data_IF_902080512943
#
_entry.id   IF_902080512943
#
_cell.length_a   1.000
_cell.length_b   1.000
_cell.length_c   1.000
_cell.angle_alpha   90.00
_cell.angle_beta   90.00
_cell.angle_gamma   90.00
#
_symmetry.space_group_name_H-M   'P 1'
#
loop_
_entity.id
_entity.type
_entity.pdbx_description
1 polymer ?
#
# COMPACT_ATOMS: atom_id res chain seq x y z
N UNK A 1 -6.16 -2.29 13.73
CA UNK A 1 -7.70 -3.27 13.46
C UNK A 1 -7.34 -3.59 12.00
N UNK A 2 -7.99 -5.00 11.15
CA UNK A 2 -7.71 -5.48 10.18
C UNK A 2 -9.01 -5.34 9.38
N UNK A 3 -9.00 -4.12 7.90
CA UNK A 3 -10.27 -4.24 7.28
C UNK A 3 -9.76 -4.85 5.90
N UNK A 4 -10.67 -6.09 5.53
CA UNK A 4 -11.98 -6.27 6.06
C UNK A 4 -11.37 -7.25 7.44
N UNK A 5 -12.33 -7.20 8.41
CA UNK A 5 -12.09 -8.31 9.81
C UNK A 5 -11.89 -9.27 9.51
N UNK A 6 -12.47 -10.44 8.42
CA UNK A 6 -11.87 -11.24 7.89
C UNK A 6 -10.35 -11.78 8.27
N UNK A 7 -9.56 -10.52 7.36
CA UNK A 7 -7.62 -11.35 7.81
C UNK A 7 -7.83 -11.23 9.48
N UNK A 8 -7.85 -10.62 10.50
CA UNK A 8 -7.55 -10.95 11.71
C UNK A 8 -7.28 -12.32 11.60
N UNK A 9 -8.49 -13.06 11.79
CA UNK A 9 -8.05 -14.48 11.63
C UNK A 9 -6.80 -15.33 10.81
N UNK A 10 -6.52 -14.91 9.93
CA UNK A 10 -5.64 -14.97 9.27
C UNK A 10 -4.27 -14.47 9.88
N UNK A 11 -4.63 -13.27 10.15
CA UNK A 11 -3.09 -12.96 10.88
C UNK A 11 -2.71 -13.66 12.26
N UNK A 12 -3.38 -13.69 13.14
CA UNK A 12 -3.71 -14.48 14.23
C UNK A 12 -3.52 -15.85 14.57
N UNK A 13 -3.93 -16.92 13.13
CA UNK A 13 -3.51 -18.27 13.15
C UNK A 13 -1.74 -17.87 12.54
N UNK A 14 -1.07 -17.18 11.89
CA UNK A 14 -0.02 -17.12 12.06
C UNK A 14 1.11 -16.92 13.01
N UNK A 15 0.60 -15.89 14.30
CA UNK A 15 0.76 -15.36 14.95
C UNK A 15 1.04 -16.44 16.32
N UNK A 16 0.03 -17.15 16.19
CA UNK A 16 -0.49 -18.19 17.52
C UNK A 16 0.93 -19.56 17.13
N UNK A 17 0.92 -19.58 15.70
CA UNK A 17 1.73 -21.13 15.08
C UNK A 17 3.23 -20.43 14.98
N UNK A 18 3.87 -18.92 14.92
CA UNK A 18 4.75 -18.55 14.71
C UNK A 18 6.18 -19.63 14.91
N UNK A 19 7.01 -19.47 13.91
CA UNK A 19 8.39 -20.08 13.86
C UNK A 19 9.32 -19.46 13.90
N UNK A 20 10.44 -19.81 14.22
CA UNK A 20 12.37 -19.22 13.86
C UNK A 20 12.29 -18.57 12.95
N UNK A 21 12.90 -17.67 12.59
CA UNK A 21 13.01 -17.23 11.33
C UNK A 21 14.48 -17.58 10.88
N UNK A 22 15.03 -17.51 9.45
CA UNK A 22 16.16 -17.53 9.59
C UNK A 22 16.03 -16.24 8.50
N UNK A 23 16.65 -15.37 9.34
CA UNK A 23 17.32 -14.29 8.24
C UNK A 23 18.36 -14.18 7.44
N UNK A 24 19.47 -14.92 7.31
CA UNK A 24 20.35 -15.63 6.26
C UNK A 24 19.88 -15.41 4.60
N UNK A 25 20.44 -14.79 4.01
CA UNK A 25 20.33 -15.73 2.30
C UNK A 25 21.54 -15.31 2.06
N UNK A 26 21.48 -16.47 1.02
CA UNK A 26 22.77 -16.87 0.22
C UNK A 26 22.52 -15.94 -0.68
N UNK A 27 22.84 -15.12 -1.24
CA UNK A 27 22.41 -14.33 -2.27
C UNK A 27 23.40 -12.73 -2.99
N UNK A 28 23.42 -12.77 -4.18
CA UNK A 28 24.87 -12.00 -4.68
C UNK A 28 24.24 -10.40 -3.52
N UNK A 29 22.86 -9.73 -3.90
CA UNK A 29 22.30 -8.41 -3.45
C UNK A 29 21.95 -8.53 -2.15
N UNK A 30 22.02 -7.44 -1.39
CA UNK A 30 21.62 -7.44 0.00
C UNK A 30 22.44 -6.55 1.04
N UNK A 31 21.49 -6.78 1.82
CA UNK A 31 22.28 -5.87 3.03
C UNK A 31 22.91 -7.03 3.91
N UNK A 32 24.60 -6.89 3.89
CA UNK A 32 25.72 -8.00 4.63
C UNK A 32 25.08 -7.97 5.80
N UNK A 33 25.07 -9.08 6.42
CA UNK A 33 25.08 -9.33 8.32
C UNK A 33 25.88 -8.72 8.57
N UNK A 34 26.11 -7.93 9.76
CA UNK A 34 26.88 -7.18 10.74
C UNK A 34 27.10 -8.49 11.50
N UNK A 35 27.58 -9.69 11.42
CA UNK A 35 28.13 -10.40 12.42
C UNK A 35 29.47 -10.64 11.98
N UNK A 36 30.44 -10.80 12.94
CA UNK A 36 31.99 -11.09 12.71
C UNK A 36 32.12 -12.09 13.65
N UNK A 37 32.96 -12.53 13.31
CA UNK A 37 33.49 -14.18 14.03
C UNK A 37 34.93 -14.17 13.97
N UNK A 38 35.54 -14.45 15.42
CA UNK A 38 36.38 -14.66 15.89
C UNK A 38 37.36 -16.16 15.53
N UNK A 39 38.00 -16.20 14.37
CA UNK A 39 38.97 -17.54 13.82
C UNK A 39 39.62 -18.04 14.87
N UNK A 40 39.83 -17.53 16.11
CA UNK A 40 40.54 -17.82 17.27
C UNK A 40 40.21 -18.30 18.22
N UNK A 41 39.02 -17.85 18.58
CA UNK A 41 37.65 -18.51 19.68
C UNK A 41 36.87 -18.80 19.29
N UNK A 42 36.49 -18.38 18.24
CA UNK A 42 34.89 -18.71 18.15
C UNK A 42 33.70 -17.56 18.47
N UNK A 43 34.19 -16.54 19.15
CA UNK A 43 33.69 -15.87 19.26
C UNK A 43 32.71 -14.96 18.35
N UNK A 44 31.43 -14.41 18.41
CA UNK A 44 30.39 -13.71 17.77
C UNK A 44 30.77 -12.46 18.03
N UNK A 45 30.84 -11.46 17.55
CA UNK A 45 30.70 -9.79 17.52
C UNK A 45 29.26 -9.75 16.89
N UNK A 46 28.89 -8.68 17.13
CA UNK A 46 27.31 -8.13 15.92
C UNK A 46 27.98 -6.24 16.36
N UNK A 47 28.61 -5.61 15.08
CA UNK A 47 28.98 -4.48 15.23
C UNK A 47 28.44 -3.86 14.05
N UNK A 48 27.67 -2.51 14.05
CA UNK A 48 27.89 -1.75 12.96
C UNK A 48 29.19 -1.29 11.79
N UNK A 49 30.51 -1.55 12.97
CA UNK A 49 31.13 -1.43 11.68
C UNK A 49 32.15 -2.81 12.41
N UNK A 50 33.25 -3.18 10.95
CA UNK A 50 33.97 -4.29 11.59
C UNK A 50 35.13 -4.43 12.63
N UNK A 51 34.89 -4.94 13.60
CA UNK A 51 36.14 -4.53 14.93
C UNK A 51 37.47 -5.07 14.73
N UNK A 52 38.17 -4.40 15.30
CA UNK A 52 39.52 -4.35 14.56
C UNK A 52 40.13 -5.83 15.65
N UNK A 53 39.68 -5.98 16.37
CA UNK A 53 40.13 -7.29 17.73
C UNK A 53 38.67 -7.59 18.32
N UNK A 54 38.99 -8.90 17.97
CA UNK A 54 37.97 -9.59 19.12
C UNK A 54 37.81 -8.99 20.54
N UNK A 55 36.89 -8.84 20.72
CA UNK A 55 36.55 -8.45 22.33
C UNK A 55 36.71 -9.61 23.25
N UNK A 56 36.75 -10.57 22.56
CA UNK A 56 37.10 -11.80 24.10
C UNK A 56 38.69 -12.23 24.25
N UNK A 57 39.28 -12.40 23.11
CA UNK A 57 40.41 -12.52 23.32
C UNK A 57 41.52 -11.24 22.72
N UNK A 58 41.33 -10.45 21.95
CA UNK A 58 42.17 -9.69 21.31
C UNK A 58 42.51 -9.91 19.79
N UNK A 59 42.33 -11.33 19.50
CA UNK A 59 42.55 -11.30 18.21
C UNK A 59 42.46 -10.65 16.87
N UNK A 60 42.91 -10.59 15.83
CA UNK A 60 42.43 -9.51 15.10
C UNK A 60 41.89 -10.50 13.60
N UNK A 61 42.15 -11.42 13.46
CA UNK A 61 41.98 -12.77 12.81
C UNK A 61 40.41 -12.97 13.06
N UNK A 62 39.53 -12.44 12.23
CA UNK A 62 38.14 -11.91 12.40
C UNK A 62 37.68 -11.48 10.97
N UNK A 63 36.38 -12.75 10.46
CA UNK A 63 35.73 -12.91 9.66
C UNK A 63 34.48 -12.59 9.86
N UNK A 64 34.22 -11.72 8.49
CA UNK A 64 32.54 -11.29 8.68
C UNK A 64 31.71 -12.59 7.95
N UNK A 65 30.27 -12.25 8.72
CA UNK A 65 29.64 -13.04 8.00
C UNK A 65 29.55 -13.26 6.13
N UNK A 66 28.92 -13.77 5.79
CA UNK A 66 29.32 -13.76 4.18
C UNK A 66 27.66 -13.53 3.60
N UNK A 67 27.22 -14.27 4.07
CA UNK A 67 25.68 -14.31 3.83
C UNK A 67 25.04 -12.66 4.04
N UNK A 68 23.82 -12.39 3.55
CA UNK A 68 23.11 -11.14 3.55
C UNK A 68 21.95 -11.26 4.56
N UNK A 69 21.05 -10.47 4.89
CA UNK A 69 19.43 -9.92 5.38
C UNK A 69 18.68 -10.59 4.42
N UNK A 70 17.75 -11.46 4.97
CA UNK A 70 16.19 -11.65 4.48
C UNK A 70 15.83 -9.96 4.16
N UNK A 71 15.16 -10.01 2.97
CA UNK A 71 14.11 -8.36 2.39
C UNK A 71 13.60 -7.99 3.44
N UNK A 72 13.02 -9.13 3.88
CA UNK A 72 11.43 -8.94 4.47
C UNK A 72 12.24 -8.17 6.03
N UNK A 73 13.35 -8.42 6.45
CA UNK A 73 14.20 -7.87 7.12
C UNK A 73 14.27 -6.36 7.80
N UNK A 74 14.73 -5.60 6.74
CA UNK A 74 14.77 -4.19 6.53
C UNK A 74 13.15 -3.87 5.97
N UNK A 75 12.87 -4.51 5.47
CA UNK A 75 10.96 -4.02 5.55
C UNK A 75 10.31 -3.95 6.70
N UNK A 76 10.89 -4.48 7.73
CA UNK A 76 10.11 -4.74 8.64
C UNK A 76 10.29 -3.48 9.39
N UNK A 77 11.31 -3.12 9.10
CA UNK A 77 11.52 -1.63 9.89
C UNK A 77 11.14 -0.57 9.58
N UNK A 78 10.40 -0.45 7.96
CA UNK A 78 10.08 0.68 7.30
C UNK A 78 9.20 1.44 8.25
N UNK A 79 8.39 1.64 8.90
CA UNK A 79 7.76 2.14 9.30
C UNK A 79 8.47 3.59 10.46
N UNK A 80 9.08 2.62 11.19
CA UNK A 80 9.65 3.63 11.98
C UNK A 80 11.34 3.67 11.21
N UNK A 81 11.88 3.57 10.51
CA UNK A 81 13.01 3.78 10.54
C UNK A 81 13.13 4.55 8.85
N UNK A 82 12.14 4.80 8.26
CA UNK A 82 12.21 5.99 7.35
C UNK A 82 12.10 7.29 8.16
N UNK A 83 11.21 7.39 9.26
CA UNK A 83 10.91 8.49 9.99
C UNK A 83 12.09 8.83 11.07
N UNK A 84 13.41 8.60 10.90
CA UNK A 84 14.65 9.05 11.28
C UNK A 84 15.11 7.88 12.06
N UNK A 85 14.30 6.55 13.04
CA UNK A 85 14.80 5.40 13.73
C UNK A 85 16.46 5.31 13.04
N UNK A 86 17.02 4.86 14.68
CA UNK A 86 17.38 4.83 15.90
C UNK A 86 17.18 6.20 16.64
N UNK A 87 17.12 7.36 15.48
CA UNK A 87 16.95 8.98 17.04
C UNK A 87 15.44 9.02 16.93
N UNK A 88 15.21 8.75 18.25
CA UNK A 88 14.30 9.12 19.18
C UNK A 88 13.50 10.40 19.20
N UNK A 89 14.56 11.06 19.06
CA UNK A 89 14.36 12.68 19.17
C UNK A 89 14.01 13.18 17.58
N UNK A 90 13.80 12.41 16.59
CA UNK A 90 13.60 12.65 14.83
C UNK A 90 11.87 13.21 15.17
N UNK A 91 11.95 14.25 14.67
CA UNK A 91 10.49 15.21 14.54
C UNK A 91 9.91 14.73 13.59
N UNK A 92 10.06 14.14 12.67
CA UNK A 92 9.26 12.66 11.78
C UNK A 92 8.52 11.43 12.38
N UNK A 93 9.16 11.08 13.12
CA UNK A 93 8.98 10.03 14.17
C UNK A 93 8.00 10.05 15.27
N UNK A 94 8.43 11.27 15.95
CA UNK A 94 7.32 12.21 17.21
C UNK A 94 5.98 12.20 16.35
N UNK A 95 6.10 12.77 15.26
CA UNK A 95 4.92 13.17 14.31
C UNK A 95 4.03 12.27 13.82
N UNK A 96 4.34 11.44 12.92
CA UNK A 96 3.92 10.76 11.89
C UNK A 96 3.79 9.11 12.59
N UNK A 97 4.27 8.68 13.44
CA UNK A 97 4.34 7.25 14.53
C UNK A 97 3.77 7.17 15.57
N UNK A 98 2.37 5.85 15.69
CA UNK A 98 2.10 5.24 14.67
C UNK A 98 1.59 6.02 13.56
N UNK A 99 1.68 5.37 12.36
CA UNK A 99 0.79 5.23 11.27
C UNK A 99 -0.16 5.25 11.10
N UNK A 100 -1.58 6.10 10.58
CA UNK A 100 -2.80 5.32 10.25
C UNK A 100 -3.31 4.60 10.23
N UNK A 101 -2.91 4.26 8.52
CA UNK A 101 -3.47 3.17 7.83
C UNK A 101 -2.35 2.68 6.85
N UNK A 102 -1.89 1.38 7.10
CA UNK A 102 -1.59 0.54 6.43
C UNK A 102 -2.35 -0.43 5.18
N UNK A 103 -2.17 -0.12 4.26
CA UNK A 103 -2.31 -0.54 2.86
C UNK A 103 -1.40 -1.75 2.10
N UNK A 104 -1.81 -3.04 1.80
CA UNK A 104 -1.27 -4.10 1.07
C UNK A 104 -2.39 -5.27 0.59
N UNK A 105 -1.61 -5.99 0.19
CA UNK A 105 -2.37 -6.96 -0.47
C UNK A 105 -2.43 -8.60 0.62
N UNK A 106 -3.09 -9.00 0.74
CA UNK A 106 -3.96 -9.73 1.60
C UNK A 106 -2.28 -11.11 1.27
N UNK A 107 -1.80 -11.45 0.59
CA UNK A 107 -0.50 -12.31 0.26
C UNK A 107 0.75 -12.43 1.25
N UNK A 108 0.83 -10.67 1.76
CA UNK A 108 2.35 -10.38 2.58
C UNK A 108 1.73 -9.80 3.67
N UNK A 109 0.39 -10.72 4.56
CA UNK A 109 0.39 -10.21 5.61
C UNK A 109 1.17 -10.86 6.48
N UNK A 110 1.54 -12.54 6.32
CA UNK A 110 2.73 -12.55 6.80
C UNK A 110 4.23 -12.22 7.10
N UNK A 111 4.62 -12.13 5.96
CA UNK A 111 5.71 -11.85 5.40
C UNK A 111 6.18 -10.28 5.70
N UNK A 112 5.10 -9.35 5.93
CA UNK A 112 5.24 -8.11 5.86
C UNK A 112 4.90 -7.66 7.06
N UNK A 113 3.08 -7.46 6.95
CA UNK A 113 2.74 -6.66 8.15
C UNK A 113 3.09 -7.40 9.45
N UNK A 114 3.06 -8.80 9.63
CA UNK A 114 2.96 -9.50 10.78
C UNK A 114 4.43 -8.90 11.26
N UNK A 115 5.40 -9.16 10.75
CA UNK A 115 6.77 -8.58 10.72
C UNK A 115 6.98 -6.79 11.02
N UNK A 116 5.97 -6.01 10.76
CA UNK A 116 6.54 -4.72 10.90
C UNK A 116 5.47 -4.41 12.26
N UNK A 117 4.55 -5.50 12.68
CA UNK A 117 3.83 -5.34 13.87
C UNK A 117 5.11 -5.80 15.08
N UNK A 118 5.34 -6.57 15.06
CA UNK A 118 6.35 -7.14 15.74
C UNK A 118 7.58 -6.83 15.67
N UNK A 119 8.16 -6.20 15.03
CA UNK A 119 9.45 -4.58 14.98
C UNK A 119 9.30 -3.25 15.59
N UNK A 120 7.77 -3.06 15.58
CA UNK A 120 7.61 -1.83 15.99
C UNK A 120 7.34 -2.16 17.63
N UNK A 121 6.36 -3.11 17.52
CA UNK A 121 6.53 -3.03 19.02
C UNK A 121 7.79 -3.76 19.94
N UNK A 122 8.53 -4.19 19.12
CA UNK A 122 9.92 -4.32 19.71
C UNK A 122 10.74 -3.24 20.37
N UNK A 123 11.12 -2.64 18.98
CA UNK A 123 11.95 -1.47 19.02
C UNK A 123 11.33 0.16 19.80
N UNK A 124 10.03 0.32 19.43
CA UNK A 124 8.95 0.96 20.02
C UNK A 124 8.24 1.30 20.66
N UNK A 125 8.12 0.09 21.29
CA UNK A 125 7.05 -0.34 22.03
C UNK A 125 5.45 0.00 21.97
N UNK A 126 5.38 0.23 20.61
CA UNK A 126 3.74 0.57 20.38
C UNK A 126 3.49 0.19 18.60
N UNK A 127 2.58 -0.01 18.20
CA UNK A 127 2.04 -0.54 17.64
C UNK A 127 2.26 0.34 16.12
N UNK A 128 2.76 0.17 14.81
CA UNK A 128 2.85 0.44 13.97
C UNK A 128 2.22 1.55 13.22
N UNK A 129 0.86 0.88 13.02
CA UNK A 129 -0.16 1.50 12.52
C UNK A 129 -1.81 0.85 13.31
N UNK A 130 -2.65 1.71 13.12
CA UNK A 130 -3.75 1.48 14.05
C UNK A 130 -4.66 0.33 12.62
N UNK A 131 -4.70 0.86 11.44
CA UNK A 131 -5.67 -0.20 10.63
C UNK A 131 -4.57 -0.46 9.73
N UNK A 132 -5.30 -2.11 8.86
CA UNK A 132 -4.65 -2.33 7.96
C UNK A 132 -5.43 -2.86 7.02
N UNK A 133 -5.26 -1.97 6.14
CA UNK A 133 -5.98 -2.31 5.34
C UNK A 133 -5.74 -3.16 3.91
N UNK A 134 -7.04 -4.22 3.64
CA UNK A 134 -6.22 -5.22 2.62
C UNK A 134 -6.89 -4.92 1.73
N UNK A 135 -6.08 -4.96 0.62
CA UNK A 135 -7.10 -5.11 -0.91
C UNK A 135 -6.47 -6.42 -1.76
N UNK A 136 -7.56 -7.02 -2.81
CA UNK A 136 -7.07 -8.02 -3.45
C UNK A 136 -6.05 -7.99 -4.68
N UNK A 137 -5.72 -8.67 -5.26
CA UNK A 137 -4.89 -9.00 -5.96
C UNK A 137 -5.44 -8.56 -7.48
N UNK A 138 -4.76 -7.94 -8.88
CA UNK A 138 -5.02 -8.12 -9.84
C UNK A 138 -4.70 -8.70 -10.37
N UNK A 139 -6.01 -9.61 -11.07
CA UNK A 139 -5.79 -10.84 -12.20
C UNK A 139 -5.82 -10.32 -13.51
N UNK A 140 -5.25 -11.57 -14.56
CA UNK A 140 -5.63 -11.71 -15.82
C UNK A 140 -7.07 -12.11 -16.25
N UNK A 141 -7.58 -11.64 -17.57
CA UNK A 141 -8.75 -11.91 -17.76
C UNK A 141 -9.56 -13.51 -17.75
N UNK A 142 -8.58 -14.34 -17.51
CA UNK A 142 -8.54 -15.96 -16.77
C UNK A 142 -8.59 -16.12 -15.22
N UNK A 143 -7.98 -15.04 -14.68
CA UNK A 143 -7.85 -14.61 -13.04
C UNK A 143 -6.67 -15.36 -12.53
N UNK A 144 -5.52 -15.57 -13.08
CA UNK A 144 -4.65 -16.09 -13.01
C UNK A 144 -3.39 -14.97 -12.49
N UNK A 145 -3.08 -15.20 -11.39
CA UNK A 145 -1.92 -13.98 -10.92
C UNK A 145 -1.29 -13.79 -12.00
N UNK A 146 -1.06 -12.17 -12.07
CA UNK A 146 0.03 -12.02 -13.18
C UNK A 146 1.51 -12.31 -12.76
N UNK A 147 2.22 -12.62 -13.58
CA UNK A 147 3.84 -12.90 -13.48
C UNK A 147 4.60 -12.53 -14.49
N UNK A 148 5.82 -12.02 -14.44
CA UNK A 148 6.92 -12.15 -15.57
C UNK A 148 7.29 -13.26 -16.37
N UNK A 149 7.06 -14.32 -15.43
CA UNK A 149 7.15 -16.00 -16.23
C UNK A 149 6.50 -16.23 -17.04
N UNK A 150 5.05 -15.96 -16.75
CA UNK A 150 3.85 -15.94 -17.79
C UNK A 150 3.42 -15.25 -18.95
N UNK A 151 4.25 -14.20 -19.04
CA UNK A 151 4.09 -12.81 -19.47
C UNK A 151 2.56 -12.84 -19.75
N UNK A 152 1.84 -12.33 -19.08
CA UNK A 152 0.22 -12.28 -18.83
C UNK A 152 0.24 -10.86 -17.99
N UNK A 153 1.19 -10.12 -17.70
CA UNK A 153 1.73 -9.22 -17.02
C UNK A 153 0.51 -7.68 -17.72
N UNK A 154 0.29 -7.01 -17.60
CA UNK A 154 0.08 -5.63 -18.20
C UNK A 154 0.60 -4.36 -18.09
N UNK A 155 0.95 -3.89 -18.58
CA UNK A 155 1.86 -2.17 -18.16
C UNK A 155 0.44 -1.59 -18.32
N UNK A 156 0.50 -0.87 -17.23
CA UNK A 156 -0.06 0.20 -16.89
C UNK A 156 0.29 1.72 -17.72
N UNK A 157 1.19 1.56 -18.31
CA UNK A 157 1.95 2.78 -18.84
C UNK A 157 1.49 2.93 -20.13
N UNK A 158 1.36 1.37 -21.21
CA UNK A 158 0.52 1.09 -22.15
C UNK A 158 -0.68 1.45 -22.17
N UNK A 159 -1.70 1.15 -20.66
CA UNK A 159 -3.18 1.33 -20.88
C UNK A 159 -3.26 2.62 -21.11
N UNK A 160 -2.43 3.59 -20.15
CA UNK A 160 -2.97 4.87 -19.48
C UNK A 160 -2.74 5.99 -21.44
N UNK A 161 -1.73 5.34 -21.90
CA UNK A 161 -1.66 5.72 -23.30
C UNK A 161 -2.80 5.60 -24.19
N UNK A 162 -2.93 4.75 -24.15
CA UNK A 162 -4.00 4.16 -24.96
C UNK A 162 -5.25 4.33 -24.69
N UNK A 163 -6.06 4.33 -23.56
CA UNK A 163 -7.17 5.14 -23.15
C UNK A 163 -7.99 5.84 -22.09
N UNK A 164 -6.06 6.90 -21.90
CA UNK A 164 -6.14 7.20 -20.75
C UNK A 164 -6.15 7.41 -19.63
N UNK A 165 -5.29 8.03 -18.20
CA UNK A 165 -5.17 7.67 -17.09
C UNK A 165 -5.96 7.99 -16.49
N UNK A 166 -7.18 8.43 -16.77
CA UNK A 166 -8.31 8.66 -15.25
C UNK A 166 -8.96 7.29 -16.07
N UNK A 167 -8.94 7.22 -17.34
CA UNK A 167 -9.79 5.39 -17.91
C UNK A 167 -9.15 4.09 -16.89
N UNK A 168 -7.74 4.19 -16.89
CA UNK A 168 -7.27 3.32 -16.07
C UNK A 168 -7.66 3.61 -14.37
N UNK A 169 -7.46 4.73 -14.18
CA UNK A 169 -7.67 5.20 -12.28
C UNK A 169 -9.50 4.34 -12.22
N UNK A 170 -10.17 4.80 -12.62
CA UNK A 170 -11.43 4.27 -12.61
C UNK A 170 -11.98 2.84 -13.12
N UNK A 171 -11.35 2.22 -13.57
CA UNK A 171 -11.71 1.03 -14.33
C UNK A 171 -10.72 0.13 -12.88
N UNK A 172 -9.86 0.68 -11.94
CA UNK A 172 -8.52 -0.03 -11.42
C UNK A 172 -9.41 0.39 -9.62
N UNK A 173 -10.22 1.63 -9.43
CA UNK A 173 -11.33 1.30 -8.58
C UNK A 173 -12.41 1.28 -8.39
N UNK A 174 -13.19 1.28 -9.50
CA UNK A 174 -14.79 0.78 -9.97
C UNK A 174 -15.00 -1.08 -9.79
N UNK A 175 -15.62 -1.06 -9.60
CA UNK A 175 -16.10 -2.84 -9.10
C UNK A 175 -15.41 -3.68 -8.62
N UNK A 176 -14.45 -3.28 -7.38
CA UNK A 176 -13.35 -3.57 -6.46
C UNK A 176 -14.91 -3.38 -5.09
N UNK A 177 -14.00 -4.37 -3.96
CA UNK A 177 -13.96 -4.61 -2.59
C UNK A 177 -13.18 -5.56 -1.69
N UNK A 178 -12.84 -4.25 -0.65
CA UNK A 178 -11.44 -4.43 -0.03
C UNK A 178 -11.52 -6.16 0.45
N UNK A 179 -10.43 -6.45 -0.05
CA UNK A 179 -9.76 -7.82 0.00
C UNK A 179 -10.03 -9.40 -1.06
N UNK A 180 -10.59 -8.64 -1.88
CA UNK A 180 -11.51 -9.53 -2.82
C UNK A 180 -10.28 -8.94 -4.10
N UNK A 181 -10.03 -10.32 -4.96
CA UNK A 181 -9.09 -9.89 -6.44
C UNK A 181 -10.34 -9.39 -7.20
N UNK A 182 -9.76 -8.74 -8.28
CA UNK A 182 -10.26 -8.10 -9.26
C UNK A 182 -9.48 -8.66 -10.49
N UNK A 183 -10.12 -9.16 -11.37
CA UNK A 183 -10.11 -9.56 -12.87
C UNK A 183 -9.91 -8.20 -13.79
N UNK A 184 -8.95 -7.76 -14.73
CA UNK A 184 -8.40 -6.75 -15.22
C UNK A 184 -9.13 -7.18 -16.93
N UNK A 185 -10.08 -6.19 -17.57
CA UNK A 185 -10.38 -6.39 -18.66
C UNK A 185 -9.74 -5.07 -18.91
N UNK A 186 -8.85 -5.32 -20.01
CA UNK A 186 -8.69 -4.34 -21.02
C UNK A 186 -10.13 -3.73 -21.66
N UNK A 187 -11.08 -4.69 -22.26
CA UNK A 187 -12.13 -3.92 -22.81
C UNK A 187 -12.83 -2.99 -21.89
N UNK A 188 -12.59 -3.21 -20.47
CA UNK A 188 -13.44 -2.18 -19.43
C UNK A 188 -12.54 -0.71 -19.50
N UNK A 189 -11.29 -1.22 -19.80
CA UNK A 189 -11.01 0.39 -19.53
C UNK A 189 -11.27 1.54 -20.82
N UNK A 190 -12.04 0.92 -21.67
CA UNK A 190 -13.04 1.28 -23.26
C UNK A 190 -14.16 2.00 -22.25
N UNK A 191 -14.62 1.35 -21.91
CA UNK A 191 -15.93 1.55 -21.30
C UNK A 191 -15.52 2.99 -20.40
N UNK A 192 -14.67 2.72 -19.26
CA UNK A 192 -14.43 3.57 -18.52
C UNK A 192 -14.25 5.02 -19.29
N UNK A 193 -13.01 5.04 -20.30
CA UNK A 193 -12.66 6.21 -21.04
C UNK A 193 -13.88 6.51 -21.86
N UNK A 194 -15.25 5.83 -22.30
CA UNK A 194 -16.40 6.70 -22.65
C UNK A 194 -17.43 7.39 -21.42
N UNK A 195 -17.52 6.84 -20.48
CA UNK A 195 -17.82 7.07 -19.29
C UNK A 195 -17.38 8.65 -18.82
N UNK A 196 -15.76 8.68 -19.04
CA UNK A 196 -15.15 10.35 -18.85
C UNK A 196 -15.41 11.36 -19.83
N UNK A 197 -15.78 10.53 -21.35
CA UNK A 197 -15.86 11.59 -22.44
C UNK A 197 -17.37 11.69 -22.31
N UNK A 198 -18.20 10.91 -21.42
CA UNK A 198 -19.62 11.42 -21.31
C UNK A 198 -19.64 12.88 -20.48
N UNK A 199 -18.85 12.55 -19.62
CA UNK A 199 -18.76 13.85 -18.72
C UNK A 199 -18.06 14.53 -19.14
N UNK A 200 -17.25 14.89 -20.07
CA UNK A 200 -16.60 15.94 -20.70
C UNK A 200 -17.47 16.63 -21.82
N UNK A 201 -18.06 15.65 -22.15
CA UNK A 201 -19.38 16.38 -23.51
C UNK A 201 -20.43 16.97 -22.86
N UNK A 202 -20.97 16.23 -21.78
CA UNK A 202 -22.04 17.06 -21.22
C UNK A 202 -21.42 18.77 -20.52
N UNK A 203 -20.21 18.46 -19.91
CA UNK A 203 -19.88 19.77 -19.26
C UNK A 203 -19.75 20.61 -20.33
N UNK A 204 -18.87 19.88 -21.65
CA UNK A 204 -18.51 21.22 -22.73
C UNK A 204 -20.09 21.81 -23.26
N UNK A 205 -21.01 20.92 -23.20
CA UNK A 205 -22.36 21.07 -23.68
C UNK A 205 -23.07 22.44 -23.01
N UNK A 206 -22.79 22.22 -21.82
CA UNK A 206 -23.64 23.11 -21.00
C UNK A 206 -22.81 24.71 -20.63
N UNK A 207 -21.16 24.26 -20.67
CA UNK A 207 -20.47 25.21 -21.10
C UNK A 207 -20.41 26.25 -22.33
N UNK A 208 -20.97 26.06 -23.08
CA UNK A 208 -21.15 26.71 -25.02
C UNK A 208 -22.34 27.29 -24.53
N UNK A 209 -23.44 26.60 -24.03
CA UNK A 209 -25.28 27.14 -24.20
C UNK A 209 -24.78 28.19 -22.78
N UNK A 210 -24.04 28.26 -21.78
CA UNK A 210 -23.84 29.64 -20.19
C UNK A 210 -23.73 30.72 -21.28
N UNK A 211 -24.72 31.61 -20.56
CA UNK A 211 -24.38 33.41 -20.69
C UNK A 211 -24.15 33.44 -19.31
N UNK A 212 -23.03 33.29 -18.31
CA UNK A 212 -22.98 34.05 -17.47
C UNK A 212 -22.04 34.94 -17.31
N UNK A 213 -23.11 36.13 -16.32
CA UNK A 213 -22.25 37.24 -16.16
C UNK A 213 -22.44 37.34 -14.78
N UNK A 214 -22.71 36.53 -13.59
CA UNK A 214 -22.48 36.44 -12.30
C UNK A 214 -22.35 35.03 -11.92
N UNK A 215 -22.17 35.23 -10.64
CA UNK A 215 -21.50 33.71 -9.98
C UNK A 215 -22.63 33.20 -8.77
N UNK A 216 -23.51 34.21 -9.05
CA UNK A 216 -24.44 33.92 -8.08
C UNK A 216 -25.92 33.22 -8.45
N UNK A 217 -26.59 32.42 -7.43
CA UNK A 217 -27.60 31.71 -7.57
C UNK A 217 -28.80 32.71 -7.89
N UNK A 218 -29.70 32.50 -8.31
CA UNK A 218 -30.97 34.00 -8.52
C UNK A 218 -31.81 33.82 -7.37
N UNK A 219 -32.12 34.57 -7.21
CA UNK A 219 -33.28 34.69 -5.88
C UNK A 219 -34.63 34.05 -5.82
N UNK A 220 -34.57 34.10 -6.84
CA UNK A 220 -36.15 32.97 -6.43
C UNK A 220 -35.83 31.96 -7.91
N UNK A 221 -35.61 30.35 -6.91
CA UNK A 221 -35.68 29.50 -7.50
C UNK A 221 -36.83 28.86 -8.66
N UNK A 222 -36.99 28.57 -9.67
CA UNK A 222 -37.61 27.43 -9.79
C UNK A 222 -37.99 26.21 -9.18
N UNK A 223 -39.22 25.33 -10.20
CA UNK A 223 -39.20 24.00 -8.93
C UNK A 223 -38.36 23.07 -9.95
N UNK A 224 -37.78 23.23 -10.94
CA UNK A 224 -36.49 22.91 -11.80
C UNK A 224 -35.15 22.46 -11.39
N UNK A 225 -35.11 24.06 -11.15
CA UNK A 225 -33.28 24.33 -10.25
C UNK A 225 -33.78 23.66 -8.97
N UNK A 226 -34.71 24.00 -8.35
CA UNK A 226 -34.88 22.93 -6.62
C UNK A 226 -34.77 22.20 -6.91
N UNK A 227 -35.40 21.25 -7.68
CA UNK A 227 -34.96 19.90 -8.10
C UNK A 227 -34.00 19.75 -8.04
N UNK A 228 -33.10 19.64 -9.31
CA UNK A 228 -31.64 19.63 -9.79
C UNK A 228 -30.26 20.08 -8.55
N UNK A 229 -31.04 21.03 -7.73
CA UNK A 229 -29.80 21.28 -6.66
C UNK A 229 -30.04 20.30 -5.47
N UNK A 230 -31.26 19.79 -5.55
CA UNK A 230 -31.71 18.71 -4.38
C UNK A 230 -31.12 17.40 -4.96
N UNK A 231 -31.02 17.20 -5.99
CA UNK A 231 -30.77 15.93 -6.54
C UNK A 231 -28.77 16.16 -6.60
N UNK A 232 -28.59 17.11 -6.70
CA UNK A 232 -26.48 17.47 -6.44
C UNK A 232 -26.10 17.49 -5.14
N UNK A 233 -27.41 18.01 -4.38
CA UNK A 233 -26.50 17.73 -3.13
C UNK A 233 -27.07 16.43 -2.13
N UNK A 234 -27.86 15.80 -2.86
CA UNK A 234 -27.87 14.29 -2.35
C UNK A 234 -26.90 13.28 -2.61
N UNK A 235 -26.72 13.28 -4.38
CA UNK A 235 -25.49 12.60 -4.75
C UNK A 235 -24.18 12.84 -4.71
N UNK A 236 -23.82 14.35 -4.37
CA UNK A 236 -22.42 14.31 -3.49
C UNK A 236 -22.31 14.15 -2.19
N UNK A 237 -23.00 14.02 -1.50
CA UNK A 237 -23.69 13.90 -0.05
C UNK A 237 -22.88 11.75 -0.27
N UNK A 238 -23.72 11.07 -0.94
CA UNK A 238 -24.17 9.87 -1.37
C UNK A 238 -22.52 9.46 -1.78
N UNK A 239 -22.24 9.90 -2.69
CA UNK A 239 -20.57 9.62 -3.36
C UNK A 239 -19.81 10.01 -2.50
N UNK A 240 -19.52 10.97 -1.76
CA UNK A 240 -18.45 11.38 -0.58
C UNK A 240 -18.49 10.01 0.44
N UNK A 241 -20.06 9.86 1.10
CA UNK A 241 -19.92 8.87 2.08
C UNK A 241 -19.48 6.95 1.48
N UNK A 242 -19.78 6.98 0.48
CA UNK A 242 -19.23 5.61 -0.41
C UNK A 242 -17.70 5.81 -0.23
N UNK A 243 -17.29 6.70 -0.98
CA UNK A 243 -15.38 6.87 -0.74
C UNK A 243 -15.23 6.53 -0.05
N UNK A 244 -15.51 7.36 1.46
CA UNK A 244 -15.02 7.29 2.69
C UNK A 244 -15.38 5.79 2.93
N UNK A 245 -16.28 5.24 3.09
CA UNK A 245 -16.57 3.87 3.30
C UNK A 245 -15.96 2.48 2.65
N UNK A 246 -15.27 2.64 1.35
CA UNK A 246 -15.26 2.01 0.24
C UNK A 246 -16.19 1.33 -0.71
N UNK A 247 -17.01 1.63 -0.57
CA UNK A 247 -18.22 1.31 -1.09
C UNK A 247 -18.42 1.98 -2.62
N UNK A 248 -17.12 2.25 -2.98
CA UNK A 248 -16.84 2.61 -4.76
C UNK A 248 -17.88 2.01 -5.67
N UNK A 249 -18.22 0.22 -5.82
CA UNK A 249 -19.08 -0.05 -6.56
C UNK A 249 -20.34 0.53 -6.04
N UNK A 250 -20.74 0.96 -5.10
CA UNK A 250 -22.67 2.11 -4.85
C UNK A 250 -22.49 3.09 -5.74
N UNK A 251 -20.74 3.87 -5.62
CA UNK A 251 -21.21 5.28 -5.93
C UNK A 251 -21.22 5.21 -7.57
N UNK A 252 -20.78 4.01 -8.64
CA UNK A 252 -21.12 4.65 -9.70
C UNK A 252 -23.01 4.87 -10.17
N UNK A 253 -22.95 6.12 -10.75
CA UNK A 253 -23.83 6.38 -11.57
C UNK A 253 -24.84 5.51 -12.82
#
# INVERSE_FOLDING_TARGET
EFVPSRFTKTYLQWMENIHDWCISRQIWWGHRIPAYYCQDCGELMVEETAPHKCSKCGSTNIKQDEDVLDTWFSSALWPFSTLGWPNTESTDLKYWYPTSVMVTGYDIIFFWVARMIFSGMEQMKKEPFKTVFIHGLVRDDKGRKMSKSLGNGIDPLEMADTYGADALRFNLITGNSPGNDMRFYVEKCGAMRNFANKLWNASRFVMMNLTIDKNELPETLELEDKWVLSKLNTLSKEVCENLDLSLIHISEP
#
